data_IF_431784295685
#
_entry.id   IF_431784295685
#
_cell.length_a   1.000
_cell.length_b   1.000
_cell.length_c   1.000
_cell.angle_alpha   90.00
_cell.angle_beta   90.00
_cell.angle_gamma   90.00
#
_symmetry.space_group_name_H-M   'P 1'
#
loop_
_entity.id
_entity.type
_entity.pdbx_description
1 polymer ?
#
# COMPACT_ATOMS: atom_id res chain seq x y z
N UNK A 1 -2.95 31.06 9.76
CA UNK A 1 -2.11 30.87 8.69
C UNK A 1 -1.35 29.84 8.63
N UNK A 2 -0.01 29.70 9.99
CA UNK A 2 1.01 28.58 9.48
C UNK A 2 0.14 27.39 10.00
N UNK A 3 -1.03 27.59 10.72
CA UNK A 3 -1.39 26.00 11.36
C UNK A 3 -2.34 25.51 10.10
N UNK A 4 -3.39 26.05 8.90
CA UNK A 4 -3.69 25.68 7.86
C UNK A 4 -2.85 24.89 6.77
N UNK A 5 -1.78 26.03 6.73
CA UNK A 5 -0.32 25.05 6.06
C UNK A 5 0.09 23.93 6.40
N UNK A 6 0.01 23.48 7.93
CA UNK A 6 0.51 22.66 8.30
C UNK A 6 -0.46 21.18 7.91
N UNK A 7 -2.04 21.41 8.38
CA UNK A 7 -3.04 21.36 7.59
C UNK A 7 -3.36 20.10 6.23
N UNK A 8 -3.04 21.19 5.66
CA UNK A 8 -3.13 20.85 4.29
C UNK A 8 -1.90 20.10 3.39
N UNK A 9 -0.30 20.91 3.87
CA UNK A 9 0.18 19.88 3.79
C UNK A 9 0.16 18.24 4.00
N UNK A 10 0.10 18.30 5.45
CA UNK A 10 -0.57 16.78 6.18
C UNK A 10 -0.92 15.85 5.42
N UNK A 11 -2.28 16.84 5.02
CA UNK A 11 -3.35 16.31 4.20
C UNK A 11 -2.93 15.31 2.79
N UNK A 12 -2.30 16.19 2.26
CA UNK A 12 -1.37 16.23 0.96
C UNK A 12 -0.96 15.02 1.03
N UNK A 13 0.20 14.75 1.89
CA UNK A 13 0.94 13.42 2.15
C UNK A 13 0.39 12.37 2.46
N UNK A 14 -0.59 12.33 3.24
CA UNK A 14 -1.91 11.36 3.54
C UNK A 14 -2.46 11.41 2.09
N UNK A 15 -3.13 11.62 1.26
CA UNK A 15 -3.62 11.55 0.05
C UNK A 15 -2.48 10.82 -0.82
N UNK A 16 -1.13 11.03 -1.26
CA UNK A 16 -0.28 10.78 -1.33
C UNK A 16 0.34 8.98 -1.10
N UNK A 17 -0.08 8.92 -0.16
CA UNK A 17 0.40 7.36 0.79
C UNK A 17 -0.77 6.70 0.81
N UNK A 18 -1.97 7.13 0.53
CA UNK A 18 -3.19 6.28 0.12
C UNK A 18 -3.11 5.71 -1.05
N UNK A 19 -2.64 6.39 -2.32
CA UNK A 19 -2.53 6.06 -3.73
C UNK A 19 -1.82 4.65 -3.54
N UNK A 20 -0.81 4.18 -3.01
CA UNK A 20 -0.21 3.12 -2.94
C UNK A 20 -0.84 1.53 -2.03
N UNK A 21 -1.99 2.63 -1.20
CA UNK A 21 -2.50 1.36 -0.36
C UNK A 21 -3.96 1.27 -0.64
N UNK A 22 -4.59 2.11 -1.90
CA UNK A 22 -5.75 1.52 -2.73
C UNK A 22 -5.41 -0.11 -3.47
N UNK A 23 -4.63 -0.17 -4.06
CA UNK A 23 -4.24 -1.52 -4.90
C UNK A 23 -4.40 -2.91 -3.67
N UNK A 24 -4.02 -2.76 -2.48
CA UNK A 24 -3.57 -3.60 -1.33
C UNK A 24 -5.55 -3.69 -0.86
N UNK A 25 -5.88 -2.77 -0.41
CA UNK A 25 -7.34 -2.45 -0.15
C UNK A 25 -8.22 -3.72 -1.02
N UNK A 26 -8.08 -2.98 -1.80
CA UNK A 26 -9.27 -3.81 -3.20
C UNK A 26 -8.70 -5.56 -3.43
N UNK A 27 -7.37 -6.03 -3.49
CA UNK A 27 -7.34 -7.04 -3.38
C UNK A 27 -7.73 -7.84 -2.27
N UNK A 28 -7.36 -7.11 -0.92
CA UNK A 28 -8.07 -7.36 0.22
C UNK A 28 -9.79 -7.76 0.48
N UNK A 29 -10.48 -6.82 -0.23
CA UNK A 29 -11.72 -6.54 0.17
C UNK A 29 -12.29 -8.30 -0.83
N UNK A 30 -11.78 -8.37 -1.86
CA UNK A 30 -11.99 -8.83 -3.10
C UNK A 30 -11.85 -10.33 -2.73
N UNK A 31 -10.86 -10.93 -1.87
CA UNK A 31 -10.24 -12.20 -1.53
C UNK A 31 -11.76 -12.33 0.32
N UNK A 32 -11.47 -11.24 0.65
CA UNK A 32 -12.75 -11.95 1.61
C UNK A 32 -14.07 -11.93 0.97
N UNK A 33 -14.78 -11.28 -0.11
CA UNK A 33 -15.74 -11.44 -0.62
C UNK A 33 -16.04 -12.71 -1.54
N UNK A 34 -14.96 -12.42 -2.23
CA UNK A 34 -15.29 -13.76 -3.28
C UNK A 34 -14.52 -15.02 -3.51
N UNK A 35 -13.46 -14.97 -2.65
CA UNK A 35 -12.29 -16.15 -2.39
C UNK A 35 -12.30 -16.53 -1.06
N UNK A 36 -13.47 -16.77 -0.44
CA UNK A 36 -13.35 -17.06 0.92
C UNK A 36 -12.53 -18.08 1.30
N UNK A 37 -12.72 -19.62 0.38
CA UNK A 37 -11.44 -20.28 0.54
C UNK A 37 -10.14 -20.33 0.40
N UNK A 38 -9.52 -19.25 -0.32
CA UNK A 38 -8.00 -18.89 -0.27
C UNK A 38 -7.96 -18.14 1.44
N UNK A 39 -8.70 -17.07 1.44
CA UNK A 39 -9.19 -16.41 3.18
C UNK A 39 -8.72 -16.74 4.21
N UNK A 40 -9.81 -18.54 4.13
CA UNK A 40 -9.72 -18.91 5.48
C UNK A 40 -8.80 -20.04 5.64
N UNK A 41 -8.17 -20.42 4.24
CA UNK A 41 -6.73 -21.02 4.08
C UNK A 41 -5.17 -20.49 4.59
N UNK A 42 -5.33 -19.48 4.92
CA UNK A 42 -4.43 -19.02 5.31
C UNK A 42 -4.31 -18.07 6.56
N UNK A 43 -5.51 -17.73 7.20
CA UNK A 43 -6.03 -17.29 8.21
C UNK A 43 -7.04 -16.46 7.73
N UNK A 44 -8.23 -15.88 8.45
CA UNK A 44 -8.71 -14.69 8.10
C UNK A 44 -7.92 -13.47 9.02
N UNK A 45 -7.63 -12.52 8.15
CA UNK A 45 -7.04 -11.33 8.65
C UNK A 45 -7.59 -10.22 8.68
N UNK A 46 -8.29 -9.42 9.78
CA UNK A 46 -8.67 -7.69 9.39
C UNK A 46 -7.95 -6.93 9.33
N UNK A 47 -8.30 -5.89 8.45
CA UNK A 47 -7.15 -4.94 8.56
C UNK A 47 -6.42 -4.41 9.73
N UNK A 48 -7.48 -4.88 10.94
CA UNK A 48 -6.00 -4.41 11.94
C UNK A 48 -5.08 -5.72 11.89
N UNK A 49 -5.52 -6.57 11.87
CA UNK A 49 -4.23 -7.99 11.72
C UNK A 49 -3.23 -7.63 10.91
N UNK A 50 -3.75 -6.90 9.53
CA UNK A 50 -2.55 -6.54 8.51
C UNK A 50 -1.87 -5.28 9.07
N UNK A 51 -2.25 -4.93 10.21
CA UNK A 51 -1.37 -3.67 10.85
C UNK A 51 -0.56 -3.85 11.96
N UNK A 52 -1.09 -4.98 12.47
CA UNK A 52 -0.07 -5.32 13.57
C UNK A 52 0.32 -6.60 13.70
N UNK A 53 0.05 -7.36 13.25
CA UNK A 53 0.97 -9.13 13.04
C UNK A 53 1.71 -9.03 11.78
N UNK A 54 3.03 -9.00 11.77
CA UNK A 54 3.60 -9.28 10.99
C UNK A 54 3.63 -10.86 9.84
N UNK A 55 2.52 -11.56 11.03
CA UNK A 55 2.47 -12.87 10.13
C UNK A 55 1.46 -12.52 9.56
N UNK A 56 0.44 -11.82 9.66
CA UNK A 56 -0.71 -11.55 8.63
C UNK A 56 -0.32 -10.85 7.71
N UNK A 57 0.65 -9.82 7.75
CA UNK A 57 1.17 -9.19 6.81
C UNK A 57 2.07 -9.98 5.64
N UNK A 58 3.01 -11.26 6.27
CA UNK A 58 3.21 -11.62 5.42
C UNK A 58 2.43 -12.99 4.91
N UNK A 59 1.05 -13.63 4.91
CA UNK A 59 0.17 -14.46 4.66
C UNK A 59 -0.15 -13.75 3.44
N UNK A 60 -1.06 -12.41 3.64
CA UNK A 60 -1.12 -11.40 2.56
C UNK A 60 -0.16 -11.40 1.24
N UNK A 61 1.04 -10.77 1.73
CA UNK A 61 1.90 -10.68 0.26
C UNK A 61 1.77 -11.78 -0.28
N UNK A 62 2.40 -12.96 0.91
CA UNK A 62 2.41 -14.32 0.00
C UNK A 62 1.27 -14.92 -0.96
N UNK A 63 -0.08 -14.41 -0.98
CA UNK A 63 -1.39 -14.52 -1.76
C UNK A 63 -1.08 -13.69 -2.96
N UNK A 64 -0.56 -12.89 -2.42
CA UNK A 64 -0.69 -11.54 -3.70
C UNK A 64 0.43 -12.03 -4.60
N UNK A 65 2.01 -12.62 -4.11
CA UNK A 65 3.13 -13.11 -4.97
C UNK A 65 2.35 -14.40 -5.48
N UNK A 66 1.85 -15.27 -4.87
CA UNK A 66 1.06 -16.89 -5.84
C UNK A 66 0.30 -16.99 -5.93
N UNK A 67 -0.64 -15.66 -6.17
CA UNK A 67 -1.98 -15.91 -7.26
C UNK A 67 -1.95 -15.84 -8.51
N UNK A 68 -1.10 -15.33 -9.49
CA UNK A 68 -0.41 -15.38 -10.54
C UNK A 68 0.13 -16.85 -11.40
N UNK A 69 0.24 -17.77 -9.98
CA UNK A 69 0.51 -19.40 -10.31
C UNK A 69 -0.11 -20.43 -10.57
N UNK A 70 -1.52 -20.11 -10.00
CA UNK A 70 -2.88 -20.51 -9.54
C UNK A 70 -3.74 -20.15 -11.04
N UNK A 71 -3.82 -21.19 -12.03
CA UNK A 71 -4.40 -21.35 -13.42
C UNK A 71 -5.72 -20.96 -13.04
N UNK A 72 -6.23 -21.36 -12.20
CA UNK A 72 -7.75 -21.68 -12.08
C UNK A 72 -8.15 -20.10 -11.36
N UNK A 73 -7.69 -19.90 -10.51
CA UNK A 73 -7.12 -18.76 -9.97
C UNK A 73 -7.60 -17.37 -11.14
N UNK A 74 -6.53 -17.47 -11.72
CA UNK A 74 -6.02 -16.31 -13.10
C UNK A 74 -7.94 -16.59 -14.14
N UNK A 75 -7.88 -17.50 -14.09
CA UNK A 75 -9.61 -17.82 -15.42
C UNK A 75 -10.57 -17.45 -14.31
N UNK A 76 -10.53 -17.64 -13.17
CA UNK A 76 -11.69 -17.55 -12.56
C UNK A 76 -11.81 -15.97 -12.12
N UNK A 77 -11.19 -14.99 -11.28
CA UNK A 77 -10.58 -13.64 -11.64
C UNK A 77 -9.62 -13.04 -11.79
N UNK A 78 -9.83 -12.63 -13.13
CA UNK A 78 -9.03 -11.92 -13.77
C UNK A 78 -8.89 -10.42 -13.28
N UNK A 79 -9.51 -9.57 -12.51
CA UNK A 79 -9.52 -8.57 -11.80
C UNK A 79 -8.70 -8.80 -10.74
N UNK A 80 -8.96 -9.58 -9.86
CA UNK A 80 -8.20 -9.94 -8.34
C UNK A 80 -6.26 -9.98 -9.17
N UNK A 81 -6.69 -10.72 -10.15
CA UNK A 81 -5.01 -11.16 -10.73
C UNK A 81 -4.62 -9.50 -10.78
N UNK A 82 -5.52 -8.91 -12.00
CA UNK A 82 -4.92 -7.56 -11.78
C UNK A 82 -4.60 -6.93 -11.00
N UNK A 83 -4.90 -6.67 -10.10
CA UNK A 83 -4.96 -6.21 -8.71
C UNK A 83 -3.65 -6.66 -7.98
N UNK A 84 -3.56 -7.99 -8.01
CA UNK A 84 -2.01 -8.43 -7.43
C UNK A 84 -0.95 -8.40 -7.96
N UNK A 85 -0.90 -8.23 -9.44
CA UNK A 85 0.20 -7.31 -10.22
C UNK A 85 0.69 -6.38 -10.04
N UNK A 86 -0.25 -5.31 -10.07
CA UNK A 86 -0.15 -4.17 -9.50
C UNK A 86 0.63 -3.86 -7.71
N UNK A 87 0.01 -4.79 -6.93
CA UNK A 87 0.56 -4.81 -5.36
C UNK A 87 1.95 -5.64 -5.64
N UNK A 88 2.27 -6.56 -6.80
CA UNK A 88 3.51 -7.07 -7.16
C UNK A 88 4.67 -5.92 -7.39
N UNK A 89 3.91 -4.81 -8.58
CA UNK A 89 5.09 -3.93 -9.02
C UNK A 89 4.89 -3.07 -8.10
N UNK A 90 4.10 -2.41 -7.05
CA UNK A 90 4.24 -1.80 -6.23
C UNK A 90 5.37 -2.30 -4.69
N UNK A 91 5.51 -3.97 -4.62
CA UNK A 91 6.52 -4.56 -3.58
C UNK A 91 7.95 -4.71 -4.03
N UNK A 92 7.85 -4.90 -5.71
CA UNK A 92 9.15 -5.08 -6.50
C UNK A 92 10.35 -3.35 -6.11
N UNK A 93 8.79 -2.18 -6.99
CA UNK A 93 9.66 -0.71 -6.47
C UNK A 93 9.97 -0.61 -4.84
N UNK A 94 9.20 -1.24 -4.07
CA UNK A 94 9.88 -0.98 -2.41
C UNK A 94 11.31 -1.19 -2.31
N UNK A 95 12.12 -0.21 -1.46
CA UNK A 95 13.20 -0.85 -1.40
C UNK A 95 13.86 -1.95 -0.03
N UNK A 96 14.23 -3.00 -0.35
CA UNK A 96 14.33 -4.34 -0.07
C UNK A 96 15.54 -4.22 1.35
N UNK A 97 16.04 -2.86 1.58
CA UNK A 97 17.38 -2.84 2.01
C UNK A 97 17.41 -1.34 2.48
N UNK A 98 17.73 -1.88 4.10
CA UNK A 98 17.84 -1.13 5.10
C UNK A 98 17.99 0.39 4.40
N UNK A 99 19.34 0.57 3.98
CA UNK A 99 19.83 1.78 3.43
C UNK A 99 19.13 2.64 2.55
N UNK A 100 18.51 1.71 1.16
CA UNK A 100 16.74 2.55 0.33
C UNK A 100 15.91 2.42 1.35
N UNK A 101 15.96 1.94 2.31
CA UNK A 101 14.27 2.57 2.90
C UNK A 101 14.62 3.73 3.74
N UNK A 102 15.92 4.14 4.85
CA UNK A 102 16.26 5.44 5.06
C UNK A 102 16.33 6.56 4.07
N UNK A 103 16.88 6.26 2.55
CA UNK A 103 16.78 7.19 1.46
C UNK A 103 15.61 7.42 1.33
N UNK A 104 14.60 6.63 0.86
CA UNK A 104 13.34 7.12 0.74
C UNK A 104 12.67 7.76 2.28
N UNK A 105 12.77 7.73 3.15
CA UNK A 105 12.45 8.24 4.11
C UNK A 105 12.75 9.73 4.02
N UNK A 106 14.11 10.43 3.91
CA UNK A 106 15.25 11.28 3.60
C UNK A 106 14.51 12.19 2.47
N UNK A 107 13.99 11.16 0.98
CA UNK A 107 13.39 12.16 0.12
C UNK A 107 12.35 12.33 0.83
N UNK A 108 11.35 11.21 1.11
CA UNK A 108 10.01 12.01 1.32
C UNK A 108 10.04 13.03 2.62
N UNK A 109 10.74 12.98 3.73
CA UNK A 109 10.89 14.19 4.21
C UNK A 109 11.25 15.74 4.04
N UNK A 110 12.28 15.46 2.83
CA UNK A 110 12.48 16.16 1.59
C UNK A 110 11.96 17.23 1.41
N UNK A 111 10.71 16.07 0.78
CA UNK A 111 9.85 16.75 -0.68
C UNK A 111 8.60 17.22 0.44
N UNK A 112 8.17 16.60 1.71
CA UNK A 112 7.02 17.22 2.44
C UNK A 112 7.25 18.65 3.00
N UNK A 113 8.97 18.60 3.59
CA UNK A 113 9.47 20.08 4.19
C UNK A 113 9.51 20.93 2.78
N UNK A 114 9.75 20.77 1.63
CA UNK A 114 10.15 21.78 -0.17
C UNK A 114 8.87 21.89 -0.04
N UNK A 115 7.85 20.93 -0.17
CA UNK A 115 6.10 21.58 -0.45
C UNK A 115 5.73 22.65 0.19
N UNK A 116 5.92 22.14 1.97
CA UNK A 116 5.56 23.42 2.94
C UNK A 116 6.64 24.46 3.26
N UNK A 117 7.68 24.80 2.27
CA UNK A 117 8.02 25.68 2.32
C UNK A 117 7.71 26.58 0.91
N UNK A 118 7.56 25.57 -0.15
CA UNK A 118 7.00 26.73 -1.31
C UNK A 118 5.73 26.95 -1.13
N UNK A 119 4.57 26.24 -0.33
CA UNK A 119 3.35 27.32 0.01
C UNK A 119 3.52 28.15 0.49
N UNK A 120 4.83 28.20 1.72
CA UNK A 120 4.75 29.53 2.59
C UNK A 120 5.16 30.51 1.72
N UNK A 121 5.59 30.62 0.77
CA UNK A 121 6.32 31.52 -0.03
C UNK A 121 5.62 31.75 -1.47
N UNK A 122 5.12 31.27 -1.82
CA UNK A 122 3.65 31.52 -3.24
C UNK A 122 2.34 32.58 -2.14
N UNK A 123 2.67 32.99 -1.20
CA UNK A 123 1.40 33.82 -0.42
C UNK A 123 1.87 34.45 0.61
N UNK A 124 3.25 34.80 1.00
CA UNK A 124 3.82 35.62 1.56
C UNK A 124 4.39 36.95 0.36
#
# INVERSE_FOLDING_TARGET
MGLLYVVCGFFVVVMMAALPVLPFVKVWLRLRKHHRDLWNGMGPFDIMDLVTSGGAQYNFLRIIQKAHEQEKLVERDPELIKWTNVCNELIKAFPKTFMSQIILFFVLFFIASSFTAGLVSLFS
#
